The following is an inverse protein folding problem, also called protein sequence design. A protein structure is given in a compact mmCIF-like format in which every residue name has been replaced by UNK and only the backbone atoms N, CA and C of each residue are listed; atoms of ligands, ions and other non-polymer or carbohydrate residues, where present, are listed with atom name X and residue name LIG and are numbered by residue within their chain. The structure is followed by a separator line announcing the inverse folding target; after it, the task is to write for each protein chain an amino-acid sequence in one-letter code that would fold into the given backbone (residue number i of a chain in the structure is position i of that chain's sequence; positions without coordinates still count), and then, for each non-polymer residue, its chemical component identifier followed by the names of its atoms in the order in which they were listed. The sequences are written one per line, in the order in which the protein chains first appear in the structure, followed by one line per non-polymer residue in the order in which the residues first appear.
data_IF_321167148325
#
_entry.id   IF_321167148325
#
_cell.length_a   1.000
_cell.length_b   1.000
_cell.length_c   1.000
_cell.angle_alpha   90.00
_cell.angle_beta   90.00
_cell.angle_gamma   90.00
#
_symmetry.space_group_name_H-M   'P 1'
#
loop_
_entity.id
_entity.type
_entity.pdbx_description
1 polymer ?
#
# COMPACT_ATOMS: atom_id res chain seq x y z
N UNK A 1 -21.50 -16.75 -19.88
CA UNK A 1 -22.04 -15.70 -19.83
C UNK A 1 -21.12 -14.18 -19.86
N UNK A 2 -20.33 -14.39 -19.07
CA UNK A 2 -19.26 -13.57 -19.73
C UNK A 2 -18.35 -13.81 -21.15
N UNK A 3 -17.97 -13.50 -21.89
CA UNK A 3 -16.84 -14.02 -22.93
C UNK A 3 -15.67 -13.43 -23.04
N UNK A 4 -14.67 -14.44 -23.45
CA UNK A 4 -13.45 -13.86 -23.36
C UNK A 4 -13.54 -12.86 -24.58
N UNK A 5 -14.26 -12.85 -25.48
CA UNK A 5 -14.34 -12.05 -26.54
C UNK A 5 -15.59 -11.50 -26.60
N UNK A 6 -15.76 -10.00 -26.48
CA UNK A 6 -16.72 -8.77 -26.16
C UNK A 6 -16.66 -7.88 -27.83
N UNK A 7 -17.38 -8.25 -28.64
CA UNK A 7 -16.84 -7.08 -29.81
C UNK A 7 -17.64 -5.99 -29.48
N UNK A 8 -16.57 -5.20 -29.60
CA UNK A 8 -16.47 -3.92 -29.18
C UNK A 8 -16.86 -3.37 -31.04
N UNK A 9 -17.80 -1.59 -30.47
CA UNK A 9 -18.17 -1.27 -31.75
C UNK A 9 -16.82 -0.36 -32.29
N UNK A 10 -16.21 -0.75 -33.07
CA UNK A 10 -14.93 -0.04 -33.46
C UNK A 10 -15.31 0.30 -35.15
N UNK A 11 -14.43 2.04 -35.40
CA UNK A 11 -14.89 2.34 -36.91
C UNK A 11 -14.67 1.35 -37.75
N UNK A 12 -14.13 0.89 -38.06
CA UNK A 12 -13.27 -0.33 -38.60
C UNK A 12 -14.22 -1.34 -38.78
N UNK A 13 -14.62 -1.69 -38.29
CA UNK A 13 -15.61 -2.72 -38.57
C UNK A 13 -16.87 -2.38 -38.37
N UNK A 14 -17.07 -0.72 -38.57
CA UNK A 14 -18.59 -0.69 -39.13
C UNK A 14 -18.73 -0.28 -40.52
N UNK A 15 -17.46 -0.86 -41.39
CA UNK A 15 -17.60 -0.86 -42.54
C UNK A 15 -17.67 -2.58 -43.21
N UNK A 16 -17.42 -3.52 -42.04
CA UNK A 16 -17.93 -4.52 -42.44
C UNK A 16 -19.11 -5.63 -41.87
N UNK A 17 -19.37 -4.69 -40.93
CA UNK A 17 -20.57 -5.24 -40.13
C UNK A 17 -21.40 -4.63 -39.52
N UNK A 18 -22.94 -4.58 -39.45
CA UNK A 18 -23.75 -3.68 -38.83
C UNK A 18 -23.50 -4.40 -37.38
N UNK A 19 -24.36 -3.58 -36.60
CA UNK A 19 -24.67 -3.97 -34.55
C UNK A 19 -25.41 -4.04 -34.65
N UNK A 20 -25.95 -4.83 -33.49
CA UNK A 20 -27.13 -5.03 -32.86
C UNK A 20 -27.10 -3.82 -32.13
N UNK A 21 -28.66 -3.96 -31.40
CA UNK A 21 -28.75 -2.72 -30.22
C UNK A 21 -27.64 -3.37 -28.78
N UNK A 22 -26.66 -2.11 -28.47
CA UNK A 22 -25.74 -2.44 -27.43
C UNK A 22 -26.18 -3.05 -25.99
N UNK A 23 -25.45 -4.16 -25.60
CA UNK A 23 -25.58 -4.96 -24.41
C UNK A 23 -24.84 -4.46 -23.28
N UNK A 24 -23.98 -4.25 -23.47
CA UNK A 24 -22.92 -3.72 -22.39
C UNK A 24 -21.55 -2.78 -22.56
N UNK A 25 -21.66 -1.93 -21.77
CA UNK A 25 -20.63 -1.05 -21.96
C UNK A 25 -19.26 -1.60 -21.29
N UNK A 26 -19.12 -2.21 -22.09
CA UNK A 26 -17.32 -3.15 -22.26
C UNK A 26 -16.34 -2.40 -22.41
N UNK A 27 -15.69 -2.19 -21.03
CA UNK A 27 -14.01 -1.79 -21.48
C UNK A 27 -12.98 -2.35 -21.07
N UNK A 28 -11.85 -1.94 -21.65
CA UNK A 28 -10.68 -2.24 -22.41
C UNK A 28 -9.95 -1.92 -21.28
N UNK A 29 -9.54 -2.93 -19.76
CA UNK A 29 -9.26 -1.91 -18.84
C UNK A 29 -7.48 -3.06 -18.38
N UNK A 30 -6.64 -2.29 -17.75
CA UNK A 30 -5.69 -3.16 -17.47
C UNK A 30 -5.76 -3.72 -16.26
N UNK A 31 -5.04 -5.13 -15.25
CA UNK A 31 -4.41 -5.44 -14.28
C UNK A 31 -3.60 -5.89 -13.94
N UNK A 32 -3.00 -5.36 -12.60
CA UNK A 32 -1.68 -5.81 -12.08
C UNK A 32 -2.04 -6.30 -11.00
N UNK A 33 -0.73 -6.87 -10.13
CA UNK A 33 -0.81 -7.50 -9.01
C UNK A 33 -1.01 -6.35 -8.01
N UNK A 34 -1.94 -7.28 -6.56
CA UNK A 34 -2.34 -6.10 -5.51
C UNK A 34 -0.62 -5.60 -4.99
N UNK A 35 -0.27 -4.30 -5.16
CA UNK A 35 1.32 -4.58 -4.44
C UNK A 35 1.19 -4.89 -2.78
N UNK A 36 2.42 -5.57 -2.79
CA UNK A 36 2.97 -6.27 -1.27
C UNK A 36 2.95 -5.20 -0.52
N UNK A 37 2.28 -5.47 0.91
CA UNK A 37 2.46 -4.43 2.04
C UNK A 37 3.62 -4.54 2.16
N UNK A 38 4.35 -2.95 2.27
CA UNK A 38 5.36 -2.90 2.94
C UNK A 38 6.24 -3.47 4.14
N UNK A 39 7.25 -4.03 4.80
CA UNK A 39 7.61 -4.59 5.63
C UNK A 39 6.99 -3.97 6.98
N UNK A 40 6.46 -4.98 7.72
CA UNK A 40 5.58 -4.99 8.53
C UNK A 40 7.12 -3.72 9.98
N UNK A 41 8.13 -3.76 9.53
CA UNK A 41 8.56 -3.25 10.88
C UNK A 41 9.17 -1.57 10.50
N UNK A 42 9.08 -1.71 9.59
CA UNK A 42 9.09 0.16 9.19
C UNK A 42 7.41 0.98 9.60
N UNK A 43 6.50 0.92 10.19
CA UNK A 43 5.82 0.60 10.60
C UNK A 43 5.40 1.58 11.88
N UNK A 44 6.66 1.95 12.64
CA UNK A 44 7.35 2.54 13.77
C UNK A 44 7.33 4.00 13.02
N UNK A 45 8.09 3.93 11.91
CA UNK A 45 8.56 5.70 11.45
C UNK A 45 7.84 5.84 10.79
N UNK A 46 6.69 5.33 10.21
CA UNK A 46 5.67 5.90 9.08
C UNK A 46 4.49 6.65 9.36
N UNK A 47 4.25 6.31 10.70
CA UNK A 47 3.30 7.63 11.26
C UNK A 47 3.56 8.51 11.21
N UNK A 48 4.49 9.37 11.21
CA UNK A 48 4.89 10.82 11.29
C UNK A 48 5.60 11.11 9.83
N UNK A 49 5.55 11.64 9.01
CA UNK A 49 6.44 12.62 8.00
C UNK A 49 7.80 12.55 8.60
N UNK A 50 9.06 12.58 7.38
CA UNK A 50 10.19 12.65 7.76
C UNK A 50 10.32 14.25 8.47
N UNK A 51 10.05 14.94 8.08
CA UNK A 51 10.43 16.40 8.40
C UNK A 51 9.46 16.37 9.60
N UNK A 52 8.81 15.66 10.46
CA UNK A 52 8.02 15.97 11.80
C UNK A 52 8.96 15.50 12.59
N UNK A 53 9.22 14.05 12.08
CA UNK A 53 10.91 13.46 13.26
C UNK A 53 12.11 14.47 12.89
N UNK A 54 12.19 14.81 11.64
CA UNK A 54 13.75 16.18 12.20
C UNK A 54 13.31 17.16 13.29
N UNK A 55 11.72 17.37 13.23
CA UNK A 55 11.32 19.04 14.00
C UNK A 55 11.61 18.59 15.44
N UNK A 56 10.40 17.33 15.86
CA UNK A 56 10.82 16.94 17.20
C UNK A 56 12.23 16.76 17.55
N UNK A 57 12.86 15.99 16.63
CA UNK A 57 14.55 16.29 16.90
C UNK A 57 15.02 17.46 17.51
N UNK A 58 14.80 18.19 16.29
CA UNK A 58 15.51 20.02 17.01
C UNK A 58 15.13 20.33 18.17
N UNK A 59 13.87 19.98 18.33
CA UNK A 59 13.28 20.59 19.25
C UNK A 59 13.81 19.81 20.82
N UNK A 60 14.26 18.41 20.86
CA UNK A 60 14.97 17.34 21.50
C UNK A 60 16.21 18.30 22.04
N UNK A 61 16.82 18.53 20.81
CA UNK A 61 18.18 19.10 21.27
C UNK A 61 18.48 20.77 22.08
N UNK A 62 16.84 20.98 21.51
CA UNK A 62 17.18 22.75 21.43
C UNK A 62 16.94 23.12 23.09
N UNK A 63 15.74 22.60 23.60
CA UNK A 63 15.00 22.03 25.14
C UNK A 63 16.05 22.18 26.20
N UNK A 64 16.75 21.10 26.23
CA UNK A 64 18.34 20.89 27.30
C UNK A 64 18.96 21.89 27.37
N UNK A 65 19.27 22.61 25.71
CA UNK A 65 20.41 23.65 25.72
C UNK A 65 19.90 25.12 26.10
N UNK A 66 18.75 25.63 26.30
CA UNK A 66 18.19 26.45 26.37
C UNK A 66 17.81 26.29 28.45
N UNK A 67 17.37 25.11 29.18
CA UNK A 67 17.22 25.26 30.31
C UNK A 67 18.68 25.09 30.73
N UNK A 68 20.28 24.81 30.14
CA UNK A 68 21.26 25.14 30.77
C UNK A 68 21.42 26.59 30.52
N UNK A 69 21.28 27.08 29.51
CA UNK A 69 21.80 28.55 28.94
C UNK A 69 20.53 29.82 30.14
N UNK A 70 19.08 29.04 30.43
CA UNK A 70 18.62 29.71 31.88
C UNK A 70 19.10 29.61 33.34
N UNK A 71 19.85 28.46 33.23
CA UNK A 71 20.48 28.02 34.31
C UNK A 71 21.82 28.17 34.68
N UNK A 72 22.47 28.81 33.57
CA UNK A 72 23.91 29.62 33.42
C UNK A 72 23.58 31.30 33.95
N UNK A 73 22.87 31.21 33.40
CA UNK A 73 22.29 32.99 33.78
C UNK A 73 21.77 33.29 35.01
N UNK A 74 21.38 32.65 35.86
CA UNK A 74 20.90 31.97 37.24
C UNK A 74 21.58 32.02 38.31
N UNK A 75 22.70 31.24 37.93
CA UNK A 75 24.35 30.66 38.45
C UNK A 75 25.12 32.13 38.12
N UNK A 76 24.92 32.60 37.68
CA UNK A 76 25.74 34.28 37.70
C UNK A 76 24.83 35.33 38.63
N UNK A 77 23.49 35.14 38.33
CA UNK A 77 22.77 36.09 39.37
C UNK A 77 22.59 35.08 40.90
N UNK A 78 23.28 34.41 41.24
CA UNK A 78 23.21 33.70 42.53
C UNK A 78 22.45 32.93 43.16
N UNK A 79 21.14 32.59 42.07
CA UNK A 79 20.53 31.81 42.40
C UNK A 79 20.17 30.55 42.01
N UNK A 80 20.75 30.09 40.94
CA UNK A 80 20.70 28.86 40.23
C UNK A 80 21.54 27.57 41.16
N UNK A 81 20.45 26.71 40.74
CA UNK A 81 21.10 25.35 40.81
C UNK A 81 22.16 24.85 39.94
N UNK A 82 22.98 23.88 40.18
CA UNK A 82 23.83 23.51 39.07
C UNK A 82 23.58 22.62 38.43
N UNK A 83 22.92 22.92 37.31
CA UNK A 83 22.05 21.94 35.85
C UNK A 83 22.79 21.49 35.07
N UNK A 84 23.73 20.57 34.79
CA UNK A 84 24.33 20.08 33.74
C UNK A 84 23.90 20.01 32.89
N UNK A 85 24.25 19.76 31.63
CA UNK A 85 23.67 19.30 30.04
C UNK A 85 23.10 17.60 29.87
N UNK A 86 23.98 16.93 31.15
CA UNK A 86 23.31 15.78 31.11
C UNK A 86 22.03 15.31 31.56
N UNK A 87 22.03 15.81 32.89
CA UNK A 87 20.71 16.04 33.81
C UNK A 87 19.41 16.54 32.90
N UNK A 88 19.81 18.12 32.60
CA UNK A 88 19.13 18.37 31.60
C UNK A 88 18.40 17.52 30.17
N UNK A 89 19.10 17.00 29.72
CA UNK A 89 18.50 15.64 28.74
C UNK A 89 18.28 14.80 28.75
N UNK A 90 18.89 14.48 30.28
CA UNK A 90 17.65 13.06 30.44
C UNK A 90 16.48 13.64 31.27
N UNK A 91 16.16 14.92 31.61
CA UNK A 91 15.05 15.26 32.28
C UNK A 91 13.66 15.50 30.76
N UNK A 92 14.60 16.06 30.18
CA UNK A 92 13.88 16.03 28.49
C UNK A 92 13.34 14.69 28.18
N UNK A 93 14.39 14.17 27.94
CA UNK A 93 13.89 12.38 27.42
C UNK A 93 12.66 11.87 28.42
N UNK A 94 13.00 11.26 29.79
CA UNK A 94 12.19 10.92 30.67
C UNK A 94 10.72 11.73 30.21
N UNK A 95 10.57 13.13 29.98
CA UNK A 95 9.29 13.46 30.31
C UNK A 95 8.61 13.53 28.80
N UNK A 96 9.52 13.34 27.48
CA UNK A 96 9.07 12.94 26.15
C UNK A 96 8.60 11.68 25.97
N UNK A 97 9.28 10.63 26.70
CA UNK A 97 8.73 9.39 27.01
C UNK A 97 7.29 8.88 28.04
N UNK A 98 6.64 10.30 28.98
CA UNK A 98 5.93 10.19 29.87
C UNK A 98 6.56 9.19 31.09
N UNK A 99 8.19 9.91 31.42
CA UNK A 99 8.68 8.57 32.69
C UNK A 99 8.36 9.55 33.75
N UNK A 100 8.21 9.24 34.65
CA UNK A 100 8.25 10.35 36.24
C UNK A 100 9.97 10.51 36.26
N UNK A 101 9.75 11.85 36.83
CA UNK A 101 10.94 12.36 36.98
C UNK A 101 11.14 12.13 38.32
N UNK A 102 12.37 11.63 38.74
CA UNK A 102 13.17 11.20 40.20
C UNK A 102 13.97 12.41 40.48
N UNK A 103 13.74 13.55 39.82
CA UNK A 103 15.15 14.73 40.01
C UNK A 103 14.07 15.94 40.17
N UNK A 104 14.65 16.80 41.26
CA UNK A 104 13.98 18.04 41.53
C UNK A 104 14.11 19.22 40.31
N UNK A 105 12.51 19.16 39.95
CA UNK A 105 12.17 20.49 39.24
C UNK A 105 13.10 22.06 39.98
N UNK A 106 13.24 22.43 38.48
CA UNK A 106 13.68 23.60 38.44
C UNK A 106 13.02 24.80 39.08
N UNK A 107 13.17 25.45 39.87
CA UNK A 107 12.85 26.46 41.14
C UNK A 107 12.47 27.74 40.16
N UNK A 108 13.11 28.36 39.43
CA UNK A 108 12.63 29.88 38.64
C UNK A 108 11.58 29.57 38.15
N UNK A 109 10.59 30.40 37.70
CA UNK A 109 9.63 30.61 37.21
C UNK A 109 9.87 30.76 35.41
N UNK A 110 10.84 31.24 34.80
CA UNK A 110 11.21 31.13 33.55
C UNK A 110 11.48 29.95 33.17
N UNK A 111 12.12 28.96 33.76
CA UNK A 111 12.57 27.38 33.30
C UNK A 111 10.87 27.06 33.75
N UNK A 112 10.26 27.02 34.59
CA UNK A 112 8.65 26.06 35.18
C UNK A 112 7.73 26.45 33.63
N UNK A 113 7.80 27.90 33.04
CA UNK A 113 7.22 28.07 32.32
C UNK A 113 7.54 27.33 31.11
N UNK A 114 8.97 27.26 30.58
CA UNK A 114 9.44 26.52 29.57
C UNK A 114 9.23 25.03 29.93
N UNK A 115 9.02 24.58 31.16
CA UNK A 115 8.97 23.25 31.41
C UNK A 115 7.28 22.66 31.01
N UNK A 116 6.81 23.67 31.65
CA UNK A 116 5.27 23.85 31.15
C UNK A 116 4.95 23.43 30.01
N UNK A 117 5.52 24.40 28.77
CA UNK A 117 5.35 24.21 27.26
C UNK A 117 5.85 23.55 26.84
N UNK A 118 7.23 22.66 27.29
CA UNK A 118 7.19 21.69 26.70
C UNK A 118 6.96 20.32 27.08
N UNK A 119 6.02 19.89 28.11
CA UNK A 119 5.09 19.29 28.34
C UNK A 119 4.19 18.96 28.30
N UNK A 120 3.24 19.95 27.64
CA UNK A 120 2.24 20.64 27.00
C UNK A 120 2.61 19.65 25.09
N UNK A 121 3.78 20.23 25.01
CA UNK A 121 4.08 19.91 23.63
C UNK A 121 4.07 18.45 23.42
N UNK A 122 4.99 17.56 24.54
CA UNK A 122 5.47 16.47 24.97
C UNK A 122 4.33 15.26 24.28
N UNK A 123 2.69 15.86 25.28
CA UNK A 123 1.64 15.11 25.64
C UNK A 123 1.13 15.30 24.45
N UNK A 124 1.14 16.14 23.41
CA UNK A 124 0.70 16.32 22.03
C UNK A 124 0.95 15.59 21.09
N UNK A 125 2.90 15.29 21.22
CA UNK A 125 3.07 14.44 20.19
C UNK A 125 3.19 13.32 20.32
N UNK A 126 3.43 12.88 21.72
CA UNK A 126 2.96 11.50 22.53
C UNK A 126 1.44 10.86 22.17
N UNK A 127 0.42 11.40 22.20
CA UNK A 127 -0.73 11.72 21.96
C UNK A 127 -0.84 11.42 20.30
N UNK A 128 -0.75 12.02 19.14
CA UNK A 128 -0.60 12.02 18.22
C UNK A 128 -0.18 10.84 17.48
N UNK A 129 1.06 10.81 18.15
CA UNK A 129 2.15 9.53 17.43
C UNK A 129 1.17 8.35 17.89
N UNK A 130 0.45 7.75 19.25
CA UNK A 130 0.00 7.11 19.67
C UNK A 130 -1.06 6.56 18.75
N UNK A 131 -1.81 8.00 18.55
CA UNK A 131 -3.14 7.69 17.63
C UNK A 131 -2.58 7.54 16.19
N UNK A 132 -1.70 8.03 15.38
CA UNK A 132 -1.37 7.96 14.19
C UNK A 132 -0.79 6.11 13.55
N UNK A 133 0.05 5.85 15.11
CA UNK A 133 0.45 4.57 14.99
C UNK A 133 -0.58 2.97 15.06
N UNK A 134 -1.27 3.61 16.02
CA UNK A 134 -2.99 2.70 15.83
C UNK A 134 -3.20 2.77 14.78
N UNK A 135 -4.29 3.93 14.38
CA UNK A 135 -4.69 3.40 12.57
C UNK A 135 -3.63 2.73 11.75
N UNK A 136 -1.95 3.15 11.77
CA UNK A 136 -1.36 2.69 10.86
C UNK A 136 -1.53 1.22 11.04
N UNK A 137 -1.64 0.50 12.10
CA UNK A 137 -1.48 -0.91 12.56
C UNK A 137 -3.23 -1.50 12.09
N UNK A 138 -3.62 -0.59 12.14
CA UNK A 138 -5.46 -1.19 12.65
C UNK A 138 -5.74 -1.37 10.68
N UNK A 139 -5.07 -0.37 9.91
CA UNK A 139 -5.19 -0.06 8.53
C UNK A 139 -4.28 -0.10 7.92
N UNK A 140 -3.70 -1.27 6.76
CA UNK A 140 -2.47 -1.11 6.02
C UNK A 140 -2.78 -0.32 5.01
N UNK A 141 -1.72 0.91 5.10
CA UNK A 141 -1.62 1.55 3.99
C UNK A 141 -0.98 1.09 2.77
N UNK A 142 -1.53 0.23 1.70
CA UNK A 142 -0.89 -0.17 0.33
C UNK A 142 0.39 1.10 -0.14
N UNK A 143 0.91 1.04 -0.98
CA UNK A 143 1.74 1.93 -1.63
C UNK A 143 0.99 2.48 -2.27
N UNK A 144 1.08 3.67 -3.31
CA UNK A 144 0.20 4.13 -4.73
C UNK A 144 0.59 3.14 -5.21
N UNK A 145 -0.46 2.86 -6.01
CA UNK A 145 -0.46 2.05 -7.25
C UNK A 145 -1.02 2.51 -8.10
N UNK A 146 -0.58 2.34 -9.40
CA UNK A 146 -0.76 2.83 -11.04
C UNK A 146 -2.04 2.46 -11.51
N UNK A 147 -3.03 3.92 -11.35
CA UNK A 147 -4.34 3.84 -11.54
C UNK A 147 -4.57 4.17 -12.76
N UNK A 148 -3.58 5.31 -13.27
CA UNK A 148 -3.60 5.74 -14.72
C UNK A 148 -3.11 5.22 -16.02
N UNK A 149 -3.45 5.53 -17.12
CA UNK A 149 -2.23 4.49 -18.21
C UNK A 149 -1.27 5.28 -18.60
N UNK A 150 -0.94 6.33 -17.92
CA UNK A 150 0.06 6.89 -18.01
C UNK A 150 1.26 6.71 -17.22
N UNK A 151 0.45 6.41 -15.87
CA UNK A 151 1.23 5.57 -14.92
C UNK A 151 1.59 4.01 -15.47
N UNK A 152 0.89 3.52 -16.05
CA UNK A 152 1.40 2.09 -16.55
C UNK A 152 2.36 2.14 -17.68
N UNK A 153 2.48 3.31 -18.56
CA UNK A 153 3.67 3.11 -19.24
C UNK A 153 4.88 3.19 -18.52
N UNK A 154 4.76 4.33 -17.27
CA UNK A 154 5.89 4.62 -16.57
C UNK A 154 6.81 3.68 -15.89
N UNK A 155 5.64 2.94 -15.38
CA UNK A 155 5.66 1.67 -14.47
C UNK A 155 6.32 0.71 -14.94
N UNK A 156 5.87 0.24 -16.00
CA UNK A 156 5.49 -1.34 -16.67
C UNK A 156 6.36 -1.10 -17.87
N UNK A 157 7.31 -2.18 -18.13
CA UNK A 157 8.14 -2.24 -19.53
C UNK A 157 7.06 -3.06 -20.42
N UNK A 158 6.62 -3.64 -20.16
CA UNK A 158 5.76 -5.01 -20.68
C UNK A 158 4.03 -5.51 -20.13
N UNK A 159 3.12 -5.19 -21.36
CA UNK A 159 1.93 -5.05 -21.03
C UNK A 159 0.98 -6.38 -21.61
N UNK A 160 1.04 -7.70 -21.15
CA UNK A 160 0.16 -8.28 -21.84
C UNK A 160 -0.87 -9.07 -22.30
N UNK A 161 -1.56 -8.91 -23.29
CA UNK A 161 -2.80 -8.95 -23.88
C UNK A 161 -3.03 -10.48 -24.71
N UNK A 162 -4.17 -11.00 -24.75
CA UNK A 162 -5.20 -12.37 -25.44
C UNK A 162 -4.94 -12.10 -26.61
N UNK A 163 -5.21 -13.38 -27.83
CA UNK A 163 -4.75 -13.36 -28.95
C UNK A 163 -5.51 -12.27 -29.77
N UNK A 164 -6.68 -11.81 -29.42
CA UNK A 164 -7.53 -10.68 -30.23
C UNK A 164 -7.03 -9.31 -29.94
N UNK A 165 -5.89 -9.29 -29.38
CA UNK A 165 -4.66 -8.16 -28.67
C UNK A 165 -4.55 -7.78 -30.23
N UNK A 166 -4.12 -8.29 -30.85
CA UNK A 166 -2.95 -7.97 -32.54
C UNK A 166 -4.05 -7.19 -33.06
N UNK A 167 -5.33 -6.87 -32.77
CA UNK A 167 -6.30 -5.63 -33.53
C UNK A 167 -5.93 -4.20 -32.74
N UNK A 168 -6.22 -4.53 -31.69
CA UNK A 168 -5.74 -3.42 -30.65
C UNK A 168 -4.62 -2.78 -30.55
N UNK A 169 -3.18 -3.78 -30.90
CA UNK A 169 -1.92 -3.17 -31.13
C UNK A 169 -2.13 -2.36 -32.41
N UNK A 170 -2.46 -3.00 -33.35
CA UNK A 170 -2.54 -1.73 -34.88
C UNK A 170 -3.20 -1.03 -34.75
N UNK A 171 -4.54 -0.83 -33.78
CA UNK A 171 -5.50 0.56 -33.82
C UNK A 171 -4.35 1.55 -33.10
N UNK A 172 -4.30 1.39 -32.01
CA UNK A 172 -2.99 1.84 -31.22
C UNK A 172 -2.14 2.63 -31.55
N UNK A 173 -1.60 1.39 -32.67
CA UNK A 173 -0.17 2.08 -33.70
C UNK A 173 -0.60 3.34 -34.43
N UNK A 174 -1.96 3.36 -34.83
CA UNK A 174 -2.68 3.71 -36.34
C UNK A 174 -3.31 5.27 -35.42
N UNK A 175 -3.00 5.28 -33.82
CA UNK A 175 -3.51 6.75 -33.08
C UNK A 175 -2.37 7.56 -33.08
N UNK A 176 -3.16 8.72 -33.24
CA UNK A 176 -1.98 10.14 -33.22
C UNK A 176 -1.38 10.86 -31.53
N UNK A 177 -1.87 9.79 -30.79
CA UNK A 177 -1.31 10.48 -29.03
C UNK A 177 -0.17 9.08 -28.92
N UNK A 178 0.55 10.14 -28.45
CA UNK A 178 2.17 9.35 -27.76
C UNK A 178 1.39 7.98 -26.75
N UNK A 179 0.74 8.44 -26.11
CA UNK A 179 0.21 7.39 -24.78
C UNK A 179 -0.14 6.19 -25.76
N UNK A 180 -0.64 6.17 -26.40
CA UNK A 180 -1.43 4.90 -27.19
C UNK A 180 -0.29 4.31 -28.20
N UNK A 181 0.88 5.08 -29.09
CA UNK A 181 1.71 4.26 -29.21
C UNK A 181 2.55 3.84 -28.31
N UNK A 182 3.19 4.23 -27.44
CA UNK A 182 3.63 4.46 -26.08
C UNK A 182 3.10 2.30 -25.25
N UNK A 183 1.82 2.42 -25.20
CA UNK A 183 1.43 1.30 -24.97
C UNK A 183 1.60 -0.10 -25.96
N UNK A 184 1.25 0.63 -27.56
CA UNK A 184 1.16 -0.26 -28.33
C UNK A 184 2.82 -0.93 -28.78
N UNK A 185 3.55 -0.29 -28.50
CA UNK A 185 4.97 -0.68 -28.15
C UNK A 185 5.54 -1.51 -27.45
N UNK A 186 5.00 -1.80 -26.33
CA UNK A 186 4.77 -2.59 -24.89
C UNK A 186 4.13 -3.57 -24.92
N UNK A 187 3.13 -3.55 -25.59
CA UNK A 187 2.01 -5.34 -25.71
C UNK A 187 2.80 -6.35 -26.61
N UNK A 188 2.57 -7.15 -25.71
CA UNK A 188 2.87 -8.77 -26.08
C UNK A 188 1.49 -9.72 -26.12
N UNK A 189 1.38 -10.30 -27.06
CA UNK A 189 0.39 -11.38 -26.92
C UNK A 189 0.65 -12.68 -26.44
N UNK A 190 -0.46 -13.02 -25.34
CA UNK A 190 0.05 -14.10 -24.90
C UNK A 190 -1.24 -15.30 -25.03
N UNK A 191 -1.27 -16.31 -24.36
CA UNK A 191 -2.08 -17.30 -25.08
C UNK A 191 -3.62 -17.17 -24.75
N UNK A 192 -3.73 -16.70 -23.28
CA UNK A 192 -5.44 -16.43 -22.60
C UNK A 192 -4.77 -15.47 -21.14
N UNK A 193 -5.58 -15.07 -20.98
CA UNK A 193 -5.40 -14.48 -19.95
C UNK A 193 -5.02 -14.67 -18.64
N UNK A 194 -5.45 -15.83 -18.51
CA UNK A 194 -4.57 -16.92 -17.29
C UNK A 194 -3.41 -16.72 -16.95
N UNK A 195 -2.25 -17.22 -18.63
CA UNK A 195 -1.14 -17.00 -18.38
C UNK A 195 -0.78 -15.23 -18.23
N UNK A 196 -1.73 -14.27 -18.75
CA UNK A 196 -1.39 -12.90 -18.41
C UNK A 196 -1.64 -12.34 -17.50
N UNK A 197 -2.12 -12.88 -16.67
CA UNK A 197 -2.32 -12.21 -14.69
C UNK A 197 -1.25 -13.30 -14.65
N UNK A 198 -1.19 -14.38 -14.47
CA UNK A 198 0.11 -15.14 -14.42
C UNK A 198 1.01 -14.68 -14.22
N UNK A 199 1.89 -13.65 -15.67
CA UNK A 199 2.74 -13.22 -15.16
C UNK A 199 2.84 -11.67 -15.14
N UNK A 200 1.77 -11.02 -15.13
CA UNK A 200 1.35 -10.10 -14.13
C UNK A 200 1.84 -10.06 -12.57
N UNK A 201 1.71 -11.04 -12.18
CA UNK A 201 1.85 -11.85 -10.93
C UNK A 201 3.46 -12.02 -10.45
N UNK A 202 3.83 -12.80 -11.33
CA UNK A 202 5.57 -13.30 -11.43
C UNK A 202 6.89 -12.13 -11.57
N UNK A 203 6.28 -11.72 -13.41
CA UNK A 203 6.95 -11.50 -13.82
C UNK A 203 6.93 -9.45 -13.67
N UNK A 204 6.08 -8.91 -12.71
CA UNK A 204 5.72 -7.33 -12.39
C UNK A 204 5.38 -6.87 -13.93
N UNK A 205 4.17 -7.94 -14.65
CA UNK A 205 3.99 -6.99 -15.44
C UNK A 205 2.31 -6.76 -15.31
N UNK A 206 2.00 -6.07 -16.45
CA UNK A 206 0.73 -5.93 -16.46
C UNK A 206 -0.08 -6.20 -17.49
N UNK A 207 -1.60 -6.73 -17.23
CA UNK A 207 -2.13 -7.54 -18.05
C UNK A 207 -3.35 -6.71 -18.61
N UNK A 208 -4.12 -6.72 -19.51
CA UNK A 208 -4.72 -6.09 -20.30
C UNK A 208 -5.99 -6.98 -21.08
N UNK A 209 -7.34 -6.57 -20.75
CA UNK A 209 -8.48 -7.76 -20.90
C UNK A 209 -9.87 -6.88 -20.39
N UNK A 210 -11.02 -7.53 -21.31
CA UNK A 210 -12.19 -6.89 -20.70
C UNK A 210 -12.41 -6.97 -19.35
N UNK A 211 -12.68 -5.79 -18.99
CA UNK A 211 -12.61 -5.64 -17.16
C UNK A 211 -13.66 -6.60 -16.47
N UNK A 212 -14.94 -7.15 -16.54
CA UNK A 212 -16.03 -8.13 -16.44
C UNK A 212 -15.25 -9.67 -16.93
N UNK A 213 -14.78 -10.21 -17.92
CA UNK A 213 -13.99 -11.37 -17.87
C UNK A 213 -12.95 -11.54 -16.55
N UNK A 214 -12.46 -10.20 -16.93
CA UNK A 214 -10.88 -10.24 -16.13
C UNK A 214 -11.11 -10.26 -14.96
N UNK A 215 -11.99 -9.50 -14.15
CA UNK A 215 -12.72 -9.50 -12.79
C UNK A 215 -13.26 -10.88 -12.50
N UNK A 216 -13.72 -11.65 -13.41
CA UNK A 216 -14.02 -13.28 -13.03
C UNK A 216 -13.34 -14.01 -13.15
N UNK A 217 -11.88 -14.11 -13.73
CA UNK A 217 -11.12 -15.06 -14.06
C UNK A 217 -9.84 -14.60 -12.55
N UNK A 218 -10.11 -13.40 -12.19
CA UNK A 218 -9.23 -12.93 -10.87
C UNK A 218 -9.86 -13.61 -9.89
N UNK A 219 -11.11 -13.87 -9.63
CA UNK A 219 -12.16 -13.95 -8.96
C UNK A 219 -12.07 -15.52 -8.74
N UNK A 220 -11.99 -16.17 -9.52
CA UNK A 220 -11.51 -17.62 -9.88
C UNK A 220 -10.22 -18.31 -10.02
N UNK A 221 -9.23 -17.71 -9.86
CA UNK A 221 -7.97 -18.30 -9.98
C UNK A 221 -6.90 -17.40 -9.18
N UNK A 222 -7.22 -16.23 -8.88
CA UNK A 222 -5.46 -15.51 -8.69
C UNK A 222 -6.84 -14.63 -7.16
N UNK A 223 -7.03 -15.22 -6.23
CA UNK A 223 -7.72 -15.04 -5.16
C UNK A 223 -7.18 -15.83 -3.81
N UNK A 224 -6.75 -14.65 -2.91
CA UNK A 224 -6.19 -15.24 -1.46
C UNK A 224 -7.43 -15.77 -1.05
N UNK A 225 -6.70 -17.34 0.21
CA UNK A 225 -7.61 -17.73 1.08
C UNK A 225 -8.86 -16.94 2.02
N UNK A 226 -8.49 -15.42 2.01
CA UNK A 226 -9.19 -14.95 2.43
C UNK A 226 -10.73 -14.01 1.38
N UNK A 227 -10.67 -14.83 0.32
CA UNK A 227 -11.37 -14.68 -0.80
C UNK A 227 -11.01 -13.10 -1.60
N UNK A 228 -10.05 -12.06 -1.04
CA UNK A 228 -9.63 -11.02 -1.50
C UNK A 228 -9.03 -11.20 -2.45
N UNK A 229 -9.03 -10.53 -3.46
CA UNK A 229 -8.12 -10.61 -5.06
C UNK A 229 -6.87 -10.62 -4.62
N UNK A 230 -5.94 -11.42 -5.56
CA UNK A 230 -4.49 -10.83 -5.48
C UNK A 230 -3.77 -10.07 -7.05
N UNK A 231 -4.94 -10.03 -7.17
CA UNK A 231 -4.85 -8.64 -8.40
C UNK A 231 -6.31 -7.45 -8.65
N UNK A 232 -5.75 -6.46 -8.95
CA UNK A 232 -6.85 -4.89 -8.84
C UNK A 232 -6.84 -4.73 -10.46
N UNK A 233 -7.68 -4.48 -10.53
CA UNK A 233 -8.28 -3.60 -12.37
C UNK A 233 -7.91 -2.04 -11.72
N UNK A 234 -7.35 -1.69 -12.87
CA UNK A 234 -6.73 0.27 -12.81
C UNK A 234 -8.48 0.77 -13.42
N UNK A 235 -8.06 1.94 -12.52
CA UNK A 235 -9.27 2.96 -12.84
C UNK A 235 -9.75 3.01 -14.12
N UNK A 236 -8.45 3.84 -14.94
CA UNK A 236 -8.77 3.86 -16.39
C UNK A 236 -8.75 3.18 -17.17
N UNK A 237 -9.41 3.14 -18.00
CA UNK A 237 -9.45 2.45 -19.04
C UNK A 237 -9.26 3.08 -20.28
N UNK A 238 -8.61 1.86 -20.87
CA UNK A 238 -7.83 1.83 -22.38
C UNK A 238 -9.05 2.53 -23.14
N UNK A 239 -9.80 1.75 -23.13
CA UNK A 239 -10.98 1.87 -24.11
C UNK A 239 -12.16 1.63 -23.68
N UNK A 240 -12.95 2.67 -23.38
CA UNK A 240 -14.16 2.96 -22.99
C UNK A 240 -15.00 2.68 -24.46
N UNK A 241 -15.93 1.28 -24.28
CA UNK A 241 -16.45 0.67 -25.23
C UNK A 241 -17.73 0.44 -24.93
N UNK A 242 -18.67 0.20 -26.06
CA UNK A 242 -19.66 -0.25 -26.24
C UNK A 242 -19.64 -1.72 -27.23
N UNK A 243 -20.55 -2.65 -26.45
CA UNK A 243 -20.37 -3.91 -26.93
C UNK A 243 -21.63 -4.22 -27.20
N UNK A 244 -21.77 -4.81 -28.58
CA UNK A 244 -23.00 -5.06 -29.48
C UNK A 244 -22.79 -6.32 -30.40
N UNK A 245 -23.63 -7.38 -30.65
CA UNK A 245 -23.26 -8.51 -31.58
C UNK A 245 -23.04 -7.80 -33.28
N UNK A 246 -22.07 -8.38 -33.45
CA UNK A 246 -21.76 -8.18 -35.07
C UNK A 246 -22.87 -8.86 -35.88
N UNK A 247 -23.40 -8.07 -36.69
CA UNK A 247 -24.40 -9.00 -37.58
C UNK A 247 -24.30 -8.41 -39.29
N UNK A 248 -24.28 -9.17 -40.22
CA UNK A 248 -24.61 -9.13 -41.46
C UNK A 248 -25.17 -7.67 -42.05
N UNK A 249 -24.30 -7.01 -42.60
CA UNK A 249 -25.00 -5.76 -43.60
C UNK A 249 -26.39 -6.08 -44.07
N UNK A 250 -27.54 -5.71 -43.83
CA UNK A 250 -28.97 -5.63 -44.33
C UNK A 250 -29.31 -7.12 -43.51
N UNK A 251 -28.98 -7.21 -42.44
CA UNK A 251 -29.25 -8.72 -41.98
C UNK A 251 -31.10 -8.49 -41.55
N UNK A 252 -32.09 -9.18 -42.27
CA UNK A 252 -33.34 -8.79 -42.07
C UNK A 252 -33.90 -9.11 -40.82
N UNK A 253 -33.23 -9.86 -39.56
CA UNK A 253 -33.69 -9.91 -38.50
C UNK A 253 -32.72 -8.99 -37.51
N UNK A 254 -31.96 -7.86 -37.82
CA UNK A 254 -31.80 -6.97 -37.41
C UNK A 254 -32.76 -6.28 -36.27
N UNK A 255 -34.11 -5.64 -36.88
CA UNK A 255 -35.05 -5.49 -35.76
C UNK A 255 -35.39 -6.19 -34.92
N UNK A 256 -35.60 -7.33 -34.69
CA UNK A 256 -35.35 -8.31 -33.69
C UNK A 256 -34.87 -8.75 -32.57
N UNK A 257 -33.39 -8.84 -33.29
CA UNK A 257 -32.73 -8.91 -32.62
C UNK A 257 -32.43 -7.34 -31.46
N UNK A 258 -32.36 -6.63 -32.04
CA UNK A 258 -32.57 -4.85 -31.35
C UNK A 258 -33.55 -5.28 -30.51
N UNK A 259 -34.63 -5.36 -30.51
CA UNK A 259 -35.72 -5.55 -29.54
C UNK A 259 -35.80 -6.29 -28.85
N UNK A 260 -35.50 -7.83 -29.22
CA UNK A 260 -34.78 -8.29 -27.82
C UNK A 260 -33.77 -8.15 -26.74
N UNK A 261 -32.99 -7.47 -27.69
CA UNK A 261 -31.12 -7.43 -26.68
C UNK A 261 -31.75 -6.41 -25.61
N UNK A 262 -32.74 -5.15 -26.24
CA UNK A 262 -33.29 -4.19 -25.16
C UNK A 262 -34.18 -4.67 -24.56
N UNK A 263 -34.77 -5.55 -25.09
CA UNK A 263 -35.90 -6.26 -23.44
C UNK A 263 -35.40 -6.72 -22.49
N UNK A 264 -33.79 -7.59 -22.66
CA UNK A 264 -33.18 -8.11 -21.70
C UNK A 264 -32.24 -6.95 -21.20
N UNK A 265 -31.73 -5.91 -21.53
CA UNK A 265 -31.09 -4.63 -21.25
C UNK A 265 -31.96 -4.26 -19.73
N UNK A 266 -33.53 -3.86 -20.23
CA UNK A 266 -34.13 -2.92 -19.87
C UNK A 266 -34.84 -3.65 -18.58
N UNK A 267 -34.75 -4.98 -18.95
CA UNK A 267 -35.59 -5.96 -17.61
C UNK A 267 -34.61 -5.89 -16.70
N UNK A 268 -32.94 -5.55 -16.98
CA UNK A 268 -31.92 -5.89 -15.74
C UNK A 268 -31.71 -6.71 -15.69
N UNK A 269 -31.64 -7.98 -16.82
CA UNK A 269 -31.86 -9.56 -17.01
C UNK A 269 -29.68 -9.65 -16.71
N UNK A 270 -29.28 -8.97 -17.85
CA UNK A 270 -27.86 -8.69 -18.13
C UNK A 270 -26.84 -8.56 -17.06
N UNK A 271 -27.66 -7.46 -16.16
CA UNK A 271 -26.47 -6.85 -14.78
C UNK A 271 -26.72 -7.75 -13.87
N UNK A 272 -28.15 -8.58 -13.64
CA UNK A 272 -28.18 -9.42 -12.88
C UNK A 272 -27.90 -11.00 -13.13
N UNK A 273 -27.40 -11.81 -14.27
CA UNK A 273 -26.75 -12.55 -14.75
C UNK A 273 -25.27 -12.60 -14.68
N UNK A 274 -24.61 -11.23 -14.66
CA UNK A 274 -22.90 -11.08 -14.53
C UNK A 274 -22.79 -11.26 -13.24
N UNK A 275 -23.63 -10.36 -12.37
CA UNK A 275 -23.56 -10.32 -10.88
C UNK A 275 -23.56 -11.61 -10.19
N UNK A 276 -24.86 -12.54 -10.50
CA UNK A 276 -24.78 -14.27 -10.22
C UNK A 276 -23.63 -14.80 -10.44
N UNK A 277 -23.71 -14.33 -11.52
CA UNK A 277 -22.06 -15.20 -12.04
C UNK A 277 -20.71 -14.78 -11.42
N UNK A 278 -20.62 -13.56 -11.13
CA UNK A 278 -19.52 -13.64 -9.78
C UNK A 278 -19.13 -14.13 -8.90
N UNK A 279 -20.70 -14.19 -7.81
CA UNK A 279 -20.46 -14.49 -6.61
C UNK A 279 -21.17 -15.89 -6.93
N UNK A 280 -21.28 -16.58 -7.90
CA UNK A 280 -20.79 -17.97 -7.70
C UNK A 280 -19.61 -18.25 -7.92
N UNK A 281 -19.06 -17.71 -9.12
CA UNK A 281 -17.21 -17.82 -9.10
C UNK A 281 -16.75 -17.59 -7.69
N UNK A 282 -16.97 -16.73 -6.76
CA UNK A 282 -15.96 -16.33 -5.63
C UNK A 282 -16.69 -16.88 -4.36
N UNK A 283 -18.10 -17.89 -4.67
CA UNK A 283 -17.85 -19.01 -4.14
C UNK A 283 -17.70 -20.05 -3.70
N UNK A 284 -17.69 -20.65 -5.13
CA UNK A 284 -16.76 -21.55 -5.58
C UNK A 284 -15.27 -21.64 -5.68
N UNK A 285 -14.80 -20.74 -5.70
CA UNK A 285 -13.39 -20.51 -5.23
C UNK A 285 -12.94 -20.05 -3.68
N UNK A 286 -13.70 -19.97 -2.99
CA UNK A 286 -13.61 -19.94 -1.44
C UNK A 286 -13.57 -21.85 -0.85
N UNK A 287 -14.73 -22.07 -1.82
CA UNK A 287 -14.90 -24.05 -1.54
C UNK A 287 -13.47 -24.71 -2.20
N UNK A 288 -13.19 -24.15 -2.98
CA UNK A 288 -11.90 -25.01 -3.73
C UNK A 288 -10.67 -24.39 -2.87
N UNK A 289 -10.41 -23.41 -2.34
CA UNK A 289 -9.71 -23.33 -0.86
C UNK A 289 -9.54 -23.81 0.34
N UNK A 290 -10.74 -23.79 0.62
CA UNK A 290 -11.04 -24.47 1.77
C UNK A 290 -10.33 -25.89 1.69
N UNK A 291 -11.38 -26.65 0.73
CA UNK A 291 -10.84 -27.94 0.05
C UNK A 291 -9.44 -27.85 0.52
N UNK A 292 -8.50 -26.96 -0.45
CA UNK A 292 -6.92 -27.35 -0.76
C UNK A 292 -6.24 -27.23 1.06
N UNK A 293 -6.81 -26.15 1.78
CA UNK A 293 -6.75 -26.10 3.04
C UNK A 293 -6.55 -27.14 3.55
N UNK A 294 -7.72 -27.66 4.10
CA UNK A 294 -8.09 -29.32 4.49
C UNK A 294 -7.11 -30.60 3.93
N UNK A 295 -6.45 -30.48 2.79
CA UNK A 295 -5.86 -31.51 2.32
C UNK A 295 -4.65 -31.20 2.61
N UNK A 296 -4.09 -30.46 2.71
CA UNK A 296 -2.55 -29.91 2.61
C UNK A 296 -2.27 -28.96 4.28
N UNK A 297 -2.40 -30.18 5.74
CA UNK A 297 -1.97 -29.10 6.52
C UNK A 297 -0.18 -28.70 6.96
N UNK A 298 0.13 -29.44 6.12
CA UNK A 298 1.99 -28.92 6.42
C UNK A 298 2.34 -27.30 5.81
N UNK A 299 1.59 -26.69 4.44
CA UNK A 299 1.77 -25.40 4.01
C UNK A 299 1.45 -24.38 4.95
N UNK A 300 0.49 -24.70 6.01
CA UNK A 300 -0.49 -23.91 6.94
C UNK A 300 0.50 -22.69 8.12
N UNK A 301 1.94 -23.80 8.17
CA UNK A 301 2.81 -23.07 9.82
C UNK A 301 3.31 -21.83 8.67
N UNK A 302 3.76 -21.73 7.41
CA UNK A 302 4.50 -20.38 6.47
C UNK A 302 3.66 -19.49 6.41
N UNK A 303 2.60 -19.70 5.92
CA UNK A 303 1.01 -18.99 5.42
C UNK A 303 -0.16 -18.07 6.38
N UNK A 304 0.35 -18.69 7.00
CA UNK A 304 -0.34 -18.53 8.04
C UNK A 304 -0.29 -17.32 9.07
N UNK A 305 0.86 -17.23 8.98
CA UNK A 305 1.61 -15.68 9.90
C UNK A 305 1.83 -14.69 9.26
N UNK A 306 0.95 -14.82 7.73
CA UNK A 306 1.03 -13.56 6.75
C UNK A 306 -0.30 -12.89 6.45
N UNK A 307 -1.88 -14.00 6.35
CA UNK A 307 -2.59 -13.03 5.80
C UNK A 307 -3.87 -13.91 6.53
N UNK A 308 -4.14 -13.73 7.28
CA UNK A 308 -5.56 -13.85 7.72
C UNK A 308 -6.53 -12.55 7.93
N UNK A 309 -7.21 -11.61 7.09
CA UNK A 309 -8.25 -10.91 7.64
C UNK A 309 -9.45 -10.51 7.11
N UNK A 310 -10.37 -11.15 8.01
CA UNK A 310 -11.36 -10.27 8.50
C UNK A 310 -10.88 -9.26 9.04
N UNK A 311 -12.16 -8.52 9.04
CA UNK A 311 -11.50 -6.87 9.12
C UNK A 311 -11.22 -6.13 9.97
N UNK A 312 -10.77 -7.02 11.68
CA UNK A 312 -9.71 -6.94 12.80
C UNK A 312 -8.98 -7.72 12.71
N UNK A 313 -7.39 -7.19 12.31
CA UNK A 313 -6.47 -8.18 12.78
C UNK A 313 -5.90 -8.16 14.19
N UNK A 314 -5.51 -9.15 14.52
CA UNK A 314 -5.54 -9.19 15.90
C UNK A 314 -3.78 -9.11 15.95
N UNK A 315 -3.01 -7.67 16.67
CA UNK A 315 -1.72 -7.40 16.72
C UNK A 315 -0.74 -8.81 17.03
N UNK A 316 -0.26 -9.09 16.09
CA UNK A 316 0.69 -9.88 16.12
C UNK A 316 2.43 -9.86 16.49
N UNK A 317 3.15 -10.46 16.98
CA UNK A 317 4.67 -10.08 17.36
C UNK A 317 5.32 -9.98 16.12
N UNK A 318 4.65 -9.84 14.70
CA UNK A 318 5.23 -9.63 13.45
C UNK A 318 5.44 -7.72 13.60
N UNK A 319 3.90 -7.10 14.00
CA UNK A 319 4.25 -5.73 13.55
C UNK A 319 4.70 -5.23 15.21
N UNK A 320 5.05 -5.72 16.08
CA UNK A 320 6.24 -5.58 16.70
C UNK A 320 7.76 -5.61 16.59
N UNK A 321 8.38 -6.57 15.63
CA UNK A 321 9.60 -6.43 15.10
C UNK A 321 10.06 -5.15 15.10
N UNK A 322 9.67 -3.89 14.71
CA UNK A 322 10.94 -3.10 14.66
C UNK A 322 11.22 -2.41 16.03
N UNK A 323 10.09 -2.41 16.66
CA UNK A 323 10.31 -2.05 18.24
C UNK A 323 11.29 -2.66 19.02
N UNK A 324 11.08 -3.99 18.59
CA UNK A 324 12.37 -5.36 19.01
C UNK A 324 13.55 -4.86 18.93
N UNK A 325 13.59 -4.44 17.37
CA UNK A 325 14.88 -4.45 16.71
C UNK A 325 15.44 -3.04 17.46
N UNK A 326 14.87 -2.07 17.37
CA UNK A 326 15.26 -0.78 18.08
C UNK A 326 15.18 -0.95 19.37
N UNK A 327 14.94 -1.74 20.70
CA UNK A 327 15.56 -2.71 21.99
C UNK A 327 16.62 -2.76 21.47
N UNK A 328 17.08 -3.88 20.70
CA UNK A 328 18.27 -4.95 20.96
C UNK A 328 19.38 -4.01 20.15
N UNK A 329 19.11 -3.23 19.23
CA UNK A 329 20.12 -2.45 18.61
C UNK A 329 20.80 -1.52 19.73
N UNK A 330 19.46 -0.39 20.73
CA UNK A 330 20.00 0.60 21.91
C UNK A 330 20.71 -0.34 22.94
N UNK A 331 20.22 -1.39 23.32
CA UNK A 331 21.01 -1.96 24.05
C UNK A 331 22.74 -2.68 23.82
N UNK A 332 22.68 -3.03 22.14
CA UNK A 332 24.29 -3.26 21.88
C UNK A 332 24.76 -2.17 22.21
N UNK A 333 24.58 -0.31 21.52
CA UNK A 333 25.02 0.63 21.45
C UNK A 333 25.23 1.20 23.37
N UNK A 334 24.62 0.82 24.21
CA UNK A 334 24.76 0.53 25.28
C UNK A 334 25.99 -0.07 25.78
N UNK A 335 25.43 -1.16 25.77
CA UNK A 335 26.63 -2.29 26.03
C UNK A 335 28.22 -1.65 25.24
N UNK A 336 28.47 -1.39 24.08
CA UNK A 336 29.63 -1.10 23.27
C UNK A 336 30.10 0.53 24.28
N UNK A 337 28.94 1.12 24.22
CA UNK A 337 29.60 2.63 25.35
C UNK A 337 30.03 2.24 26.55
N UNK A 338 29.33 1.32 27.37
CA UNK A 338 29.92 0.82 28.32
C UNK A 338 31.39 0.52 29.00
N UNK A 339 31.22 -0.42 27.63
CA UNK A 339 32.72 -1.52 27.52
C UNK A 339 33.66 -0.13 27.49
N UNK A 340 33.38 1.11 26.03
CA UNK A 340 34.27 1.98 25.80
C UNK A 340 34.33 2.59 27.26
N UNK A 341 33.81 3.46 28.11
CA UNK A 341 33.82 3.91 29.34
C UNK A 341 35.12 3.20 29.84
N UNK A 342 34.64 1.72 30.20
CA UNK A 342 35.68 1.18 31.30
C UNK A 342 36.93 1.00 31.01
N UNK A 343 37.10 0.82 29.48
CA UNK A 343 38.72 0.85 28.53
C UNK A 343 38.98 2.29 28.87
N UNK A 344 38.53 3.26 28.86
CA UNK A 344 38.93 5.00 28.81
C UNK A 344 39.33 4.67 30.03
N UNK A 345 38.42 4.67 31.46
CA UNK A 345 38.75 4.37 32.66
C UNK A 345 39.92 3.54 33.25
N UNK A 346 40.19 2.88 32.91
CA UNK A 346 41.12 1.85 33.06
C UNK A 346 42.69 2.49 32.68
N UNK A 347 42.67 3.06 31.51
CA UNK A 347 43.66 3.60 30.18
C UNK A 347 44.08 5.12 31.33
N UNK A 348 43.10 5.70 31.41
CA UNK A 348 43.26 6.87 32.60
C UNK A 348 44.12 6.83 34.18
N UNK A 349 43.19 5.07 34.73
CA UNK A 349 43.22 5.11 36.12
C UNK A 349 45.07 4.53 36.12
N UNK A 350 45.65 3.85 34.79
CA UNK A 350 47.32 3.19 34.46
C UNK A 350 48.26 4.75 34.54
N UNK A 351 47.47 5.47 33.99
CA UNK A 351 48.16 7.31 33.68
C UNK A 351 48.37 8.06 35.03
N UNK A 352 47.88 7.58 35.77
CA UNK A 352 47.39 8.95 37.33
C UNK A 352 48.19 7.79 38.38
N UNK A 353 48.41 6.85 38.37
CA UNK A 353 49.39 5.74 39.16
C UNK A 353 50.70 5.54 38.64
N UNK A 354 51.44 6.26 38.30
CA UNK A 354 52.82 6.79 37.46
C UNK A 354 53.24 7.88 37.55
N UNK A 355 52.58 8.73 39.07
CA UNK A 355 53.70 9.88 39.24
C UNK A 355 53.71 9.55 40.75
#
# INVERSE_FOLDING_TARGET
FMATVFHNVLPQRLDRYDYSYTYEYGSLDFSVSVPALRPQWQSLYYPLSPWVWLAVLAVFLMIPGILVMFNMVEIKRGCGTGLSLGPASHMVMATLLAQNLAQSFPTSHANRTLMMAWLVFAFIVGTVYRGNLTAALTLPKYPPRPETLEELVRVYDRITMPPFGVEFIKFFKQSNSVLFKGIAERMTIVPNVVVGLQQAEDDREAHVAGRRYMEQMIARHFSNPDGSPQMYVGHESLIPGISAWPLPHDAPYRPQIDWLMMTVVEAGLYEKWSEDMLVETRRESRLKQKQQMEAQPELLLQDASQDTSTNIRALSMVHMQGAVFLFILGLLVAAILFVLETMTYRYLGKSNGMR
#
